data_IF_200991253303
#
_entry.id   IF_200991253303
#
_cell.length_a   1.000
_cell.length_b   1.000
_cell.length_c   1.000
_cell.angle_alpha   90.00
_cell.angle_beta   90.00
_cell.angle_gamma   90.00
#
_symmetry.space_group_name_H-M   'P 1'
#
loop_
_entity.id
_entity.type
_entity.pdbx_description
1 polymer ?
#
# COMPACT_ATOMS: atom_id res chain seq x y z
N UNK A 1 -17.00 -3.76 -3.87
CA UNK A 1 -15.61 -2.78 -3.83
C UNK A 1 -14.58 -2.68 -2.25
N UNK A 2 -13.85 -3.00 -1.87
CA UNK A 2 -13.34 -3.00 -0.65
C UNK A 2 -12.14 -2.25 -0.32
N UNK A 3 -11.86 -1.76 -2.01
CA UNK A 3 -10.48 -0.63 -1.73
C UNK A 3 -11.03 0.48 -1.27
N UNK A 4 -10.36 1.38 -0.43
CA UNK A 4 -10.77 2.98 -0.22
C UNK A 4 -9.37 3.69 -0.05
N UNK A 5 -9.38 4.92 -0.26
CA UNK A 5 -8.32 6.11 0.15
C UNK A 5 -8.86 6.44 0.72
N UNK A 6 -8.36 6.44 2.35
CA UNK A 6 -8.56 7.16 3.59
C UNK A 6 -7.55 8.33 3.97
N UNK A 7 -7.54 8.84 5.25
CA UNK A 7 -6.60 10.28 5.52
C UNK A 7 -7.54 10.27 6.73
N UNK A 8 -6.52 10.37 7.86
CA UNK A 8 -6.21 10.37 9.25
C UNK A 8 -4.97 10.30 9.56
N UNK A 9 -5.24 11.95 9.91
CA UNK A 9 -4.05 12.58 10.43
C UNK A 9 -3.41 13.32 9.24
N UNK A 10 -1.49 13.11 9.04
CA UNK A 10 -1.05 13.57 7.91
C UNK A 10 -0.39 12.73 6.80
N UNK A 11 -0.34 10.99 6.75
CA UNK A 11 -0.39 10.08 5.94
C UNK A 11 -1.92 9.61 5.24
N UNK A 12 -1.69 9.30 3.84
CA UNK A 12 -3.40 8.78 3.08
C UNK A 12 -2.73 6.97 3.69
N UNK A 13 -3.60 6.74 3.49
CA UNK A 13 -3.59 4.98 3.81
C UNK A 13 -4.22 4.52 2.94
N UNK A 14 -4.66 3.07 2.97
CA UNK A 14 -5.42 2.29 2.03
C UNK A 14 -6.34 1.23 3.13
N UNK A 15 -8.06 1.48 2.81
CA UNK A 15 -8.72 0.63 3.26
C UNK A 15 -8.81 -0.81 2.09
N UNK A 16 -8.62 -1.88 2.73
CA UNK A 16 -8.91 -3.20 1.66
C UNK A 16 -9.27 -3.69 2.82
N UNK A 17 -11.01 -3.95 2.98
CA UNK A 17 -12.18 -4.33 3.87
C UNK A 17 -11.70 -4.28 5.40
N UNK A 18 -11.49 -5.17 6.36
CA UNK A 18 -11.26 -4.72 7.55
C UNK A 18 -9.27 -4.69 7.60
N UNK A 19 -8.82 -4.70 6.50
CA UNK A 19 -7.35 -4.26 6.84
C UNK A 19 -6.96 -2.52 6.47
N UNK A 20 -5.62 -2.25 7.21
CA UNK A 20 -5.49 -0.86 6.84
C UNK A 20 -3.78 -1.09 6.01
N UNK A 21 -3.72 -0.73 5.03
CA UNK A 21 -2.13 -0.80 4.49
C UNK A 21 -1.81 0.74 4.34
N UNK A 22 -0.69 0.58 4.86
CA UNK A 22 -0.01 2.22 5.81
C UNK A 22 1.48 2.17 4.68
N UNK A 23 1.58 3.24 3.54
CA UNK A 23 2.83 3.03 2.72
C UNK A 23 3.33 4.41 2.97
N UNK A 24 4.41 4.80 3.59
CA UNK A 24 5.17 6.33 4.13
C UNK A 24 6.67 5.84 3.80
N UNK A 25 6.86 7.28 2.73
CA UNK A 25 7.94 7.14 2.30
C UNK A 25 9.02 7.76 3.55
N UNK A 26 10.14 7.46 3.28
CA UNK A 26 11.49 7.49 4.92
C UNK A 26 12.22 8.96 3.84
N UNK A 27 11.78 10.34 4.16
CA UNK A 27 12.31 11.46 4.18
C UNK A 27 13.29 11.88 4.35
N UNK A 28 14.08 10.74 5.50
CA UNK A 28 15.43 11.29 6.28
C UNK A 28 16.68 11.12 5.25
N UNK A 29 16.14 10.30 4.39
CA UNK A 29 17.16 8.90 3.35
C UNK A 29 17.44 9.68 2.34
N UNK A 30 18.36 10.77 2.15
CA UNK A 30 18.61 11.62 0.97
C UNK A 30 18.50 11.18 -0.24
N UNK A 31 19.28 9.42 -0.32
CA UNK A 31 19.72 9.14 -1.69
C UNK A 31 18.36 7.89 -2.47
N UNK A 32 17.83 7.00 -1.34
CA UNK A 32 17.08 6.33 -2.14
C UNK A 32 15.07 6.84 -1.10
N UNK A 33 14.44 6.77 -2.26
CA UNK A 33 12.71 6.73 -1.63
C UNK A 33 12.65 5.57 -1.09
N UNK A 34 13.19 5.47 0.01
CA UNK A 34 12.73 4.04 0.66
C UNK A 34 11.89 4.11 1.51
N UNK A 35 10.74 3.05 1.52
CA UNK A 35 9.15 2.88 1.72
C UNK A 35 9.04 2.10 3.01
N UNK A 36 8.63 2.35 4.04
CA UNK A 36 7.97 1.38 4.68
C UNK A 36 6.09 0.86 4.46
N UNK A 37 5.97 -0.19 4.46
CA UNK A 37 4.82 -0.71 4.27
C UNK A 37 4.56 -1.49 5.88
N UNK A 38 3.10 -1.38 6.22
CA UNK A 38 2.27 -1.81 6.82
C UNK A 38 0.94 -2.56 6.76
N UNK A 39 0.86 -3.56 6.67
CA UNK A 39 -0.61 -3.99 6.95
C UNK A 39 -1.48 -4.29 8.10
N UNK A 40 -2.20 -3.79 8.79
CA UNK A 40 -2.76 -3.91 10.01
C UNK A 40 -4.14 -4.01 9.96
N UNK A 41 -4.83 -5.08 11.02
CA UNK A 41 -6.33 -5.45 11.11
C UNK A 41 -6.45 -5.34 12.83
N UNK A 42 -7.48 -4.38 12.91
CA UNK A 42 -7.03 -3.93 14.66
C UNK A 42 -6.08 -3.98 15.24
N UNK A 43 -5.55 -4.94 16.11
CA UNK A 43 -4.36 -4.74 17.17
C UNK A 43 -3.43 -5.88 16.69
N UNK A 44 -3.38 -5.97 15.60
CA UNK A 44 -2.59 -7.44 14.68
C UNK A 44 -1.92 -6.64 13.20
N UNK A 45 -0.50 -6.97 13.72
CA UNK A 45 0.24 -6.67 12.09
C UNK A 45 0.60 -7.71 11.19
N UNK A 46 -0.28 -7.85 10.47
CA UNK A 46 0.14 -9.33 9.76
C UNK A 46 1.18 -9.49 8.85
N UNK A 47 1.26 -7.79 8.15
CA UNK A 47 2.85 -7.64 7.53
C UNK A 47 3.06 -6.54 7.90
N UNK A 48 4.61 -6.60 7.71
CA UNK A 48 5.54 -5.36 7.61
C UNK A 48 7.07 -5.27 6.87
N UNK A 49 7.28 -4.26 6.11
CA UNK A 49 8.59 -4.12 5.31
C UNK A 49 9.08 -2.96 5.89
N UNK A 50 10.06 -2.51 5.81
CA UNK A 50 10.93 -1.00 6.62
C UNK A 50 12.01 -0.88 5.69
N UNK A 51 12.08 0.66 5.20
CA UNK A 51 13.45 0.88 4.77
C UNK A 51 13.81 0.07 3.14
N UNK A 52 12.46 -0.45 2.91
CA UNK A 52 12.63 -0.98 1.45
C UNK A 52 12.42 0.05 0.19
N UNK A 53 13.21 -0.49 -0.92
CA UNK A 53 13.29 0.85 -2.31
C UNK A 53 11.75 0.28 -2.74
N UNK A 54 11.33 1.75 -3.10
CA UNK A 54 9.89 1.80 -3.81
C UNK A 54 9.66 0.72 -4.75
N UNK A 55 10.92 1.00 -6.16
CA UNK A 55 11.04 -0.40 -6.77
C UNK A 55 11.07 -2.04 -6.26
N UNK A 56 11.63 -2.42 -5.07
CA UNK A 56 11.31 -3.57 -4.92
C UNK A 56 9.96 -4.12 -4.19
N UNK A 57 9.70 -2.90 -3.12
CA UNK A 57 7.85 -2.96 -2.75
C UNK A 57 7.21 -3.38 -3.98
N UNK A 58 7.11 -2.25 -4.99
CA UNK A 58 6.37 -2.55 -6.21
C UNK A 58 6.46 -3.77 -6.94
N UNK A 59 7.94 -4.89 -7.25
CA UNK A 59 7.65 -5.97 -7.23
C UNK A 59 7.81 -6.62 -7.14
N UNK A 60 7.30 -7.06 -5.22
CA UNK A 60 7.15 -7.27 -4.53
C UNK A 60 5.69 -7.78 -4.20
N UNK A 61 4.81 -6.30 -4.72
CA UNK A 61 3.67 -6.89 -4.87
C UNK A 61 2.96 -7.43 -6.08
N UNK A 62 3.87 -6.72 -7.65
CA UNK A 62 3.90 -7.25 -8.61
C UNK A 62 3.95 -8.64 -9.31
N UNK A 63 5.12 -9.34 -8.39
CA UNK A 63 5.05 -10.60 -8.58
C UNK A 63 4.40 -11.68 -8.03
N UNK A 64 3.61 -11.24 -6.62
CA UNK A 64 3.06 -11.70 -5.55
C UNK A 64 3.80 -12.44 -4.65
N UNK A 65 4.82 -11.96 -4.76
CA UNK A 65 6.10 -12.87 -3.61
C UNK A 65 5.52 -12.42 -2.26
N UNK A 66 4.50 -11.16 -2.11
CA UNK A 66 3.67 -10.58 -0.84
C UNK A 66 3.02 -12.06 -0.66
N UNK A 67 2.81 -12.86 -1.57
CA UNK A 67 1.22 -13.97 -1.16
C UNK A 67 2.17 -14.72 0.29
N UNK A 68 2.95 -15.24 -0.45
CA UNK A 68 3.97 -16.42 0.72
C UNK A 68 4.25 -15.58 2.27
N UNK A 69 4.09 -14.41 2.02
CA UNK A 69 4.48 -14.10 3.15
C UNK A 69 3.45 -13.60 4.26
N UNK A 70 2.02 -13.90 3.97
CA UNK A 70 0.59 -13.78 4.29
C UNK A 70 0.39 -15.01 4.45
N UNK A 71 -0.17 -15.48 6.05
CA UNK A 71 -0.68 -16.31 6.76
C UNK A 71 -2.49 -16.04 6.33
N UNK A 72 -3.12 -15.05 6.07
CA UNK A 72 -4.54 -14.74 5.91
C UNK A 72 -4.98 -15.24 4.28
N UNK A 73 -5.79 -16.09 3.59
CA UNK A 73 -5.98 -15.86 2.37
C UNK A 73 -7.34 -15.22 2.33
N UNK A 74 -7.88 -14.44 2.91
CA UNK A 74 -9.12 -13.28 2.62
C UNK A 74 -7.88 -12.31 2.21
N UNK A 75 -6.72 -11.60 2.95
CA UNK A 75 -5.89 -10.85 3.08
C UNK A 75 -5.28 -10.63 1.32
N UNK A 76 -4.51 -12.14 1.15
CA UNK A 76 -3.99 -12.14 -0.13
C UNK A 76 -5.26 -11.89 -0.97
N UNK A 77 -6.51 -12.62 -1.03
CA UNK A 77 -7.32 -12.37 -2.00
C UNK A 77 -7.59 -10.71 -2.33
N UNK A 78 -7.79 -9.75 -1.66
CA UNK A 78 -7.97 -8.40 -1.29
C UNK A 78 -6.93 -8.01 -1.78
N UNK A 79 -5.66 -8.80 -2.04
CA UNK A 79 -4.60 -7.67 -2.44
C UNK A 79 -4.08 -8.05 -4.03
N UNK A 80 -4.54 -9.09 -4.26
CA UNK A 80 -4.97 -9.54 -5.83
C UNK A 80 -5.57 -8.71 -6.53
N UNK A 81 -7.02 -8.83 -5.99
CA UNK A 81 -8.69 -7.98 -6.32
C UNK A 81 -7.83 -6.91 -6.64
N UNK A 82 -7.00 -6.39 -5.63
CA UNK A 82 -6.94 -4.24 -6.01
C UNK A 82 -5.34 -4.12 -6.32
N UNK A 83 -4.42 -5.00 -6.80
CA UNK A 83 -2.88 -5.10 -7.05
C UNK A 83 -2.82 -4.01 -7.90
N UNK A 84 -3.17 -3.92 -9.19
CA UNK A 84 -2.98 -2.52 -9.77
C UNK A 84 -3.19 -1.46 -8.88
N UNK A 85 -4.00 -1.42 -7.82
CA UNK A 85 -4.79 0.21 -7.49
C UNK A 85 -3.73 0.38 -6.67
N UNK A 86 -3.44 -0.59 -5.69
CA UNK A 86 -2.09 -0.99 -4.83
C UNK A 86 -0.49 -0.20 -5.42
N UNK A 87 -0.29 -0.62 -6.71
CA UNK A 87 1.02 -0.50 -6.88
C UNK A 87 0.99 1.02 -7.57
N UNK A 88 -0.57 1.71 -8.21
CA UNK A 88 -0.57 3.13 -8.60
C UNK A 88 -0.19 3.35 -7.13
N UNK A 89 -0.64 3.48 -6.74
CA UNK A 89 -0.84 4.05 -5.17
C UNK A 89 1.11 4.22 -4.51
N UNK A 90 1.45 3.12 -5.01
CA UNK A 90 2.91 3.65 -4.49
C UNK A 90 4.37 4.01 -5.51
N UNK A 91 3.60 3.76 -7.05
CA UNK A 91 4.32 4.66 -7.74
C UNK A 91 4.06 6.28 -7.94
N UNK A 92 2.87 6.60 -7.28
CA UNK A 92 2.00 7.81 -7.32
C UNK A 92 2.71 8.68 -6.26
N UNK A 93 3.08 7.91 -5.38
CA UNK A 93 3.01 8.26 -3.75
C UNK A 93 3.21 9.77 -3.26
N UNK A 94 3.73 10.32 -3.91
CA UNK A 94 4.35 11.81 -3.60
C UNK A 94 2.98 12.64 -3.98
N UNK A 95 2.04 11.92 -5.16
CA UNK A 95 0.71 12.95 -5.23
C UNK A 95 -0.37 12.69 -4.24
N UNK A 96 -0.24 11.53 -3.76
CA UNK A 96 -1.19 11.19 -2.51
C UNK A 96 -0.80 12.09 -1.01
N UNK A 97 0.47 12.33 -0.98
CA UNK A 97 1.22 12.87 0.25
C UNK A 97 0.82 14.48 -0.08
N UNK A 98 0.25 14.75 -1.17
CA UNK A 98 -0.33 16.47 -1.08
C UNK A 98 -1.56 16.55 -0.56
N UNK A 99 -2.33 15.81 0.06
CA UNK A 99 -3.73 15.74 0.71
C UNK A 99 -4.80 15.48 -0.84
N UNK A 100 -6.00 16.14 -0.34
CA UNK A 100 -7.20 15.68 -1.13
C UNK A 100 -7.50 16.80 -1.71
N UNK A 101 -8.30 16.81 -3.49
CA UNK A 101 -8.73 15.55 -3.94
C UNK A 101 -7.39 14.33 -3.81
N UNK A 102 -7.73 13.11 -3.25
CA UNK A 102 -7.01 11.92 -4.19
C UNK A 102 -7.21 11.41 -5.59
N UNK A 103 -6.52 11.52 -6.42
CA UNK A 103 -6.87 11.37 -7.65
C UNK A 103 -8.11 9.65 -7.50
N UNK A 104 -9.00 10.21 -7.96
CA UNK A 104 -10.44 8.86 -8.45
C UNK A 104 -10.17 8.08 -9.76
N UNK A 105 -9.61 6.65 -9.42
CA UNK A 105 -9.24 5.76 -10.46
C UNK A 105 -9.83 5.07 -10.10
N UNK A 106 -11.44 4.46 -9.74
CA UNK A 106 -12.21 3.39 -10.26
C UNK A 106 -12.04 3.12 -11.61
N UNK A 107 -11.56 3.77 -12.08
CA UNK A 107 -11.26 3.55 -13.60
C UNK A 107 -10.09 2.87 -14.76
N UNK A 108 -9.50 2.41 -13.39
CA UNK A 108 -8.47 1.74 -13.68
C UNK A 108 -8.71 0.49 -14.08
N UNK A 109 -9.09 0.10 -15.10
CA UNK A 109 -9.58 -1.20 -15.34
C UNK A 109 -8.72 -1.95 -15.75
N UNK A 110 -8.43 -3.29 -15.31
CA UNK A 110 -6.87 -4.49 -14.67
C UNK A 110 -7.42 -4.97 -16.47
#
# INVERSE_FOLDING_TARGET
MSYKIGSDGIFPYIKLGDYTVHIMTNLDLELDKEMDIHIVTGNVCPFTRQNIPQKDLIDLIKNGEIYGQLFNAELVTLIEQNQNKLLHFIENHDDYMRGKPYPDYESIEG
#
